data_IF_456838771447
#
_entry.id   IF_456838771447
#
_cell.length_a   1.000
_cell.length_b   1.000
_cell.length_c   1.000
_cell.angle_alpha   90.00
_cell.angle_beta   90.00
_cell.angle_gamma   90.00
#
_symmetry.space_group_name_H-M   'P 1'
#
loop_
_entity.id
_entity.type
_entity.pdbx_description
1 polymer ?
#
# COMPACT_ATOMS: atom_id res chain seq x y z
N UNK A 1 19.90 4.14 -19.33
CA UNK A 1 19.41 2.49 -19.86
C UNK A 1 19.60 2.04 -18.34
N UNK A 2 18.65 1.69 -17.56
CA UNK A 2 18.11 1.64 -16.03
C UNK A 2 19.39 0.02 -16.13
N UNK A 3 19.73 -0.33 -15.62
CA UNK A 3 20.86 -1.77 -14.85
C UNK A 3 19.51 -2.26 -14.58
N UNK A 4 19.30 -3.67 -15.72
CA UNK A 4 18.16 -4.76 -15.25
C UNK A 4 18.12 -5.57 -13.81
N UNK A 5 18.99 -5.03 -12.91
CA UNK A 5 18.91 -6.49 -11.85
C UNK A 5 18.23 -5.88 -10.52
N UNK A 6 17.05 -5.10 -10.60
CA UNK A 6 16.69 -4.49 -9.32
C UNK A 6 15.92 -5.87 -9.33
N UNK A 7 15.89 -6.28 -7.45
CA UNK A 7 15.28 -7.62 -7.06
C UNK A 7 13.91 -6.62 -6.49
N UNK A 8 13.74 -5.73 -5.95
CA UNK A 8 12.51 -5.19 -5.43
C UNK A 8 12.64 -3.61 -5.11
N UNK A 9 11.23 -3.02 -5.35
CA UNK A 9 11.35 -1.54 -4.51
C UNK A 9 10.76 -1.42 -4.01
N UNK A 10 11.22 -0.19 -2.45
CA UNK A 10 10.07 -0.14 -1.69
C UNK A 10 9.71 1.27 -1.55
N UNK A 11 8.88 1.80 -1.36
CA UNK A 11 8.22 3.28 -1.14
C UNK A 11 7.56 3.15 -0.04
N UNK A 12 8.44 3.71 1.02
CA UNK A 12 7.58 3.89 2.29
C UNK A 12 7.06 5.69 1.86
N UNK A 13 5.95 5.81 2.66
CA UNK A 13 4.53 6.76 2.58
C UNK A 13 4.27 7.13 1.35
N UNK A 14 4.10 6.03 0.10
CA UNK A 14 3.57 6.82 -1.39
C UNK A 14 2.61 7.42 -1.16
N UNK A 15 3.06 9.21 -1.84
CA UNK A 15 2.41 9.99 -1.53
C UNK A 15 1.55 9.87 -2.96
N UNK A 16 0.70 10.78 -2.61
CA UNK A 16 -0.04 11.00 -4.24
C UNK A 16 0.42 11.22 -5.46
N UNK A 17 0.89 12.42 -5.51
CA UNK A 17 1.79 13.00 -6.79
C UNK A 17 3.07 11.47 -6.81
N UNK A 18 3.51 10.95 -6.13
CA UNK A 18 4.66 9.74 -6.17
C UNK A 18 3.72 8.36 -7.20
N UNK A 19 2.92 8.55 -6.88
CA UNK A 19 1.85 7.56 -7.42
C UNK A 19 1.48 7.50 -8.79
N UNK A 20 1.00 8.90 -8.68
CA UNK A 20 0.83 9.68 -10.46
C UNK A 20 2.23 8.98 -11.30
N UNK A 21 3.18 10.13 -10.87
CA UNK A 21 4.48 10.06 -11.71
C UNK A 21 5.06 8.53 -12.03
N UNK A 22 5.02 6.96 -10.90
CA UNK A 22 5.17 6.31 -11.01
C UNK A 22 4.16 5.67 -12.17
N UNK A 23 2.90 5.81 -12.15
CA UNK A 23 1.76 5.62 -13.20
C UNK A 23 1.96 6.05 -14.55
N UNK A 24 2.43 7.03 -14.55
CA UNK A 24 2.59 8.03 -15.70
C UNK A 24 4.14 7.73 -16.66
N UNK A 25 5.31 7.60 -15.47
CA UNK A 25 6.50 6.82 -16.12
C UNK A 25 5.78 5.47 -16.61
N UNK A 26 5.04 4.55 -17.02
CA UNK A 26 5.10 3.96 -17.42
C UNK A 26 5.03 2.67 -18.80
N UNK A 27 4.58 4.06 -19.55
CA UNK A 27 5.83 4.19 -21.21
C UNK A 27 7.24 3.78 -21.28
N UNK A 28 7.97 4.22 -19.94
CA UNK A 28 9.27 4.15 -20.03
C UNK A 28 9.68 2.57 -18.92
N UNK A 29 8.82 2.44 -18.44
CA UNK A 29 9.39 0.70 -17.54
C UNK A 29 9.19 -0.09 -17.98
N UNK A 30 9.30 -1.34 -18.21
CA UNK A 30 8.87 -2.53 -18.45
C UNK A 30 8.01 -2.80 -17.41
N UNK A 31 6.36 -3.42 -17.83
CA UNK A 31 5.62 -3.92 -16.83
C UNK A 31 6.17 -4.52 -15.74
N UNK A 32 7.79 -5.22 -15.54
CA UNK A 32 8.16 -6.36 -14.75
C UNK A 32 8.58 -5.45 -13.46
N UNK A 33 8.56 -3.68 -13.85
CA UNK A 33 9.63 -3.25 -12.83
C UNK A 33 8.66 -3.02 -12.33
N UNK A 34 6.97 -2.49 -12.35
CA UNK A 34 6.37 -1.99 -11.53
C UNK A 34 5.76 -2.96 -10.65
N UNK A 35 5.92 -4.48 -11.22
CA UNK A 35 5.72 -5.60 -10.41
C UNK A 35 6.41 -5.85 -9.37
N UNK A 36 7.43 -4.84 -9.56
CA UNK A 36 9.00 -4.77 -8.50
C UNK A 36 8.51 -3.87 -7.22
N UNK A 37 7.31 -2.85 -7.47
CA UNK A 37 7.19 -1.80 -6.82
C UNK A 37 6.24 -2.06 -5.32
N UNK A 38 6.53 -1.85 -4.87
CA UNK A 38 5.77 -1.76 -3.51
C UNK A 38 5.59 -1.02 -2.61
N UNK A 39 4.68 -0.75 -2.59
CA UNK A 39 4.15 0.57 -1.91
C UNK A 39 4.25 0.19 -0.27
N UNK A 40 4.57 0.61 0.98
CA UNK A 40 4.34 0.62 2.09
C UNK A 40 4.07 1.82 2.74
N UNK A 41 2.99 1.44 4.15
CA UNK A 41 2.74 2.62 4.75
C UNK A 41 3.28 2.36 5.93
N UNK A 42 3.92 1.83 6.35
CA UNK A 42 4.98 2.06 7.64
C UNK A 42 5.99 1.53 7.65
N UNK A 43 6.93 2.31 8.71
CA UNK A 43 8.77 1.40 8.54
C UNK A 43 8.69 0.41 8.93
N UNK A 44 7.39 -0.05 9.89
CA UNK A 44 7.53 -1.22 10.85
C UNK A 44 7.00 -2.59 9.45
N UNK A 45 6.44 -2.26 8.35
CA UNK A 45 5.86 -2.92 7.75
C UNK A 45 7.42 -3.50 6.32
N UNK A 46 8.05 -2.42 6.64
CA UNK A 46 9.53 -2.94 5.81
C UNK A 46 10.55 -3.31 6.62
N UNK A 47 10.53 -3.29 7.93
CA UNK A 47 11.55 -3.94 9.16
C UNK A 47 10.98 -5.42 9.17
N UNK A 48 9.59 -6.08 8.77
CA UNK A 48 9.21 -7.14 9.02
C UNK A 48 9.60 -8.07 7.72
N UNK A 49 9.96 -7.08 6.77
CA UNK A 49 10.25 -7.85 5.49
C UNK A 49 11.46 -8.12 5.21
N UNK A 50 12.44 -7.21 6.19
CA UNK A 50 13.85 -7.43 6.33
C UNK A 50 14.44 -7.53 7.23
N UNK A 51 14.30 -9.05 7.58
CA UNK A 51 14.93 -9.40 9.33
C UNK A 51 16.51 -9.23 9.80
N UNK A 52 16.85 -9.01 8.43
CA UNK A 52 18.60 -8.99 8.53
C UNK A 52 19.73 -8.47 7.50
N UNK A 53 18.81 -7.28 7.03
CA UNK A 53 19.35 -6.23 6.36
C UNK A 53 19.37 -5.32 7.61
N UNK A 54 20.59 -4.70 7.92
CA UNK A 54 20.56 -3.36 9.06
C UNK A 54 20.34 -2.40 8.28
N UNK A 55 19.25 -1.86 7.90
CA UNK A 55 18.99 -0.44 6.81
C UNK A 55 19.23 0.00 7.91
N UNK A 56 20.29 0.76 8.24
CA UNK A 56 20.24 2.23 8.76
C UNK A 56 19.17 3.39 8.41
N UNK A 57 17.96 3.33 8.87
CA UNK A 57 16.76 4.53 8.41
C UNK A 57 17.47 5.89 8.79
N UNK A 58 17.55 7.31 8.38
CA UNK A 58 17.24 7.90 9.19
C UNK A 58 16.73 8.34 9.95
N UNK A 59 16.90 9.20 10.97
CA UNK A 59 15.79 9.73 12.00
C UNK A 59 14.72 10.23 11.45
N UNK A 60 15.27 11.39 10.57
CA UNK A 60 13.79 12.21 9.74
C UNK A 60 12.94 11.18 9.64
N UNK A 61 12.86 9.76 8.71
CA UNK A 61 12.30 9.38 8.29
C UNK A 61 10.90 8.56 9.81
N UNK A 62 11.70 8.32 10.56
CA UNK A 62 10.60 7.61 11.73
C UNK A 62 10.03 8.60 11.87
N UNK A 63 10.42 9.78 12.17
CA UNK A 63 9.46 10.86 12.98
C UNK A 63 8.49 11.56 11.94
N UNK A 64 8.61 11.00 10.67
CA UNK A 64 8.27 10.94 9.93
C UNK A 64 6.85 10.21 9.81
N UNK A 65 7.32 8.81 9.78
CA UNK A 65 6.21 7.49 9.94
C UNK A 65 5.47 7.98 11.07
N UNK A 66 5.20 8.15 11.90
CA UNK A 66 4.61 8.66 12.81
C UNK A 66 3.41 9.25 12.61
N UNK A 67 3.67 10.97 12.15
CA UNK A 67 2.51 11.87 11.18
C UNK A 67 1.99 10.99 10.25
N UNK A 68 2.12 10.48 9.69
CA UNK A 68 1.30 9.90 8.55
C UNK A 68 0.75 8.63 9.00
N UNK A 69 0.97 7.77 9.88
CA UNK A 69 0.47 6.86 10.31
C UNK A 69 -0.41 7.22 10.75
N UNK A 70 -0.37 7.59 11.52
CA UNK A 70 -2.06 8.70 12.03
C UNK A 70 -3.10 8.98 11.21
N UNK A 71 -3.15 9.47 10.16
CA UNK A 71 -3.64 10.05 8.44
C UNK A 71 -3.81 8.63 7.83
N UNK A 72 -2.73 7.77 7.97
CA UNK A 72 -3.42 6.49 7.35
C UNK A 72 -3.86 5.26 8.16
N UNK A 73 -3.99 5.33 9.37
CA UNK A 73 -5.17 4.65 10.38
C UNK A 73 -6.54 4.57 10.00
N UNK A 74 -6.57 6.61 9.81
CA UNK A 74 -7.70 6.81 10.10
C UNK A 74 -8.77 6.96 9.17
N UNK A 75 -8.22 6.38 7.94
CA UNK A 75 -8.61 6.75 6.03
C UNK A 75 -8.65 4.93 5.75
N UNK A 76 -8.00 4.12 6.26
CA UNK A 76 -7.99 3.16 6.36
C UNK A 76 -9.41 2.14 7.10
N UNK A 77 -9.74 2.47 8.26
CA UNK A 77 -10.28 2.44 9.34
C UNK A 77 -11.52 2.54 8.69
N UNK A 78 -11.92 4.15 7.83
CA UNK A 78 -13.33 4.13 7.18
C UNK A 78 -13.46 3.50 6.23
N UNK A 79 -12.43 3.13 5.21
CA UNK A 79 -12.22 1.97 3.92
C UNK A 79 -13.03 0.47 4.36
N UNK A 80 -12.51 0.02 5.57
CA UNK A 80 -12.13 -1.00 6.44
C UNK A 80 -13.65 -1.11 7.19
N UNK A 81 -14.53 -0.23 7.61
CA UNK A 81 -16.19 -0.39 8.08
C UNK A 81 -16.90 -0.13 7.04
N UNK A 82 -16.50 0.69 5.54
CA UNK A 82 -17.49 0.12 4.50
C UNK A 82 -17.85 -1.03 3.63
N UNK A 83 -16.26 -1.74 3.88
CA UNK A 83 -16.14 -2.62 3.06
C UNK A 83 -16.93 -4.24 3.99
N UNK A 84 -17.19 -4.00 5.42
CA UNK A 84 -17.73 -4.60 6.30
C UNK A 84 -19.14 -4.40 6.03
N UNK A 85 -19.96 -3.08 6.12
CA UNK A 85 -20.91 -2.97 6.09
C UNK A 85 -21.41 -3.31 5.03
N UNK A 86 -20.72 -3.37 4.08
CA UNK A 86 -21.18 -3.75 1.88
C UNK A 86 -21.25 -5.85 2.31
N UNK A 87 -20.53 -6.11 2.94
CA UNK A 87 -20.25 -7.43 3.07
C UNK A 87 -21.82 -7.71 4.19
N UNK A 88 -21.58 -7.46 5.24
CA UNK A 88 -22.92 -7.56 5.91
C UNK A 88 -24.47 -7.08 5.36
N UNK A 89 -24.62 -6.34 4.36
CA UNK A 89 -25.93 -6.45 3.64
C UNK A 89 -26.05 -7.18 2.43
N UNK A 90 -24.72 -7.61 1.96
CA UNK A 90 -24.39 -8.60 1.09
C UNK A 90 -25.29 -10.13 1.58
N UNK A 91 -24.95 -10.08 2.81
CA UNK A 91 -24.99 -11.43 3.65
C UNK A 91 -26.75 -11.47 4.18
N UNK A 92 -27.16 -10.50 4.31
CA UNK A 92 -28.55 -10.47 4.54
C UNK A 92 -29.89 -10.46 3.40
N UNK A 93 -29.14 -10.47 1.69
CA UNK A 93 -29.57 -10.33 0.66
C UNK A 93 -30.14 -11.14 0.14
N UNK A 94 -29.99 -12.54 1.03
CA UNK A 94 -29.88 -13.67 0.03
C UNK A 94 -31.72 -14.58 0.74
N UNK A 95 -31.79 -14.04 1.91
CA UNK A 95 -33.44 -14.42 2.34
C UNK A 95 -34.88 -14.77 1.72
N UNK A 96 -35.53 -14.17 0.40
CA UNK A 96 -36.25 -13.87 -0.02
C UNK A 96 -36.76 -13.42 -1.01
N UNK A 97 -36.62 -15.39 -1.80
CA UNK A 97 -36.82 -15.41 -3.41
C UNK A 97 -37.15 -17.24 -3.37
N UNK A 98 -38.23 -17.31 -2.22
CA UNK A 98 -39.17 -18.26 -2.82
C UNK A 98 -40.52 -18.71 -2.10
N UNK A 99 -41.61 -17.49 -2.65
CA UNK A 99 -42.72 -17.75 -2.79
C UNK A 99 -43.10 -17.50 -3.85
N UNK A 100 -43.61 -18.39 -4.96
CA UNK A 100 -44.15 -18.13 -5.98
C UNK A 100 -44.39 -19.92 -6.75
#
# INVERSE_FOLDING_TARGET
RLRKNLRAVYVVHPTRWLRTLIAFSRPFFSNKFYHKVNYLFTIAELERQFPHNHIELPVVIEQTDWLYSQKYDRQNASIKRSIEQSRSRSASGIGNESVA
#
